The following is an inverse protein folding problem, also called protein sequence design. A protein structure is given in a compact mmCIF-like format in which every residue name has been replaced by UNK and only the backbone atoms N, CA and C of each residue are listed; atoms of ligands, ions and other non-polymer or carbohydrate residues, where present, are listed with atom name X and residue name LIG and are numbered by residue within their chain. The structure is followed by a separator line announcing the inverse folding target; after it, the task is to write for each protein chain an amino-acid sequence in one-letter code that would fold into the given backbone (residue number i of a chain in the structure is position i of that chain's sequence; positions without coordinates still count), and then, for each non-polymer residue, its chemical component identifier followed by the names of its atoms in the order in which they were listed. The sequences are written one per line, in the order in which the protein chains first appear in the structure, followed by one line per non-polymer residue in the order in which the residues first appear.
data_IF_150633677679
#
_entry.id   IF_150633677679
#
_cell.length_a   1.000
_cell.length_b   1.000
_cell.length_c   1.000
_cell.angle_alpha   90.00
_cell.angle_beta   90.00
_cell.angle_gamma   90.00
#
_symmetry.space_group_name_H-M   'P 1'
#
loop_
_entity.id
_entity.type
_entity.pdbx_description
1 polymer ?
#
# COMPACT_ATOMS: atom_id res chain seq x y z
N UNK A 1 2.98 14.82 -12.18
CA UNK A 1 2.50 13.13 -11.86
C UNK A 1 1.43 12.54 -11.34
N UNK A 2 1.17 12.92 -10.05
CA UNK A 2 -0.16 12.65 -9.60
C UNK A 2 -1.43 13.50 -9.85
N UNK A 3 -1.62 14.54 -10.62
CA UNK A 3 -2.29 15.21 -11.44
C UNK A 3 -2.17 14.91 -12.46
N UNK A 4 -1.65 13.87 -13.66
CA UNK A 4 -1.83 13.50 -14.84
C UNK A 4 -2.49 12.46 -14.69
N UNK A 5 -2.64 11.37 -13.24
CA UNK A 5 -3.46 10.17 -12.98
C UNK A 5 -5.02 10.67 -12.89
N UNK A 6 -5.68 12.22 -11.84
CA UNK A 6 -6.23 12.21 -11.63
C UNK A 6 -7.07 13.01 -12.85
N UNK A 7 -6.39 13.74 -14.16
CA UNK A 7 -7.15 13.58 -15.67
C UNK A 7 -7.74 12.49 -16.33
N UNK A 8 -7.53 11.75 -15.75
CA UNK A 8 -8.02 10.29 -16.32
C UNK A 8 -9.64 10.23 -15.33
N UNK A 9 -9.77 10.88 -14.64
CA UNK A 9 -11.15 10.55 -14.25
C UNK A 9 -11.52 12.41 -14.15
N UNK A 10 -12.07 12.93 -15.04
CA UNK A 10 -12.36 14.35 -15.05
C UNK A 10 -13.82 14.57 -13.98
N UNK A 11 -14.32 13.73 -13.71
CA UNK A 11 -15.99 13.28 -13.07
C UNK A 11 -15.93 12.98 -11.46
N UNK A 12 -14.74 13.40 -10.97
CA UNK A 12 -14.76 12.79 -9.89
C UNK A 12 -14.50 13.75 -8.83
N UNK A 13 -15.27 14.20 -7.82
CA UNK A 13 -15.51 15.30 -7.16
C UNK A 13 -14.56 15.19 -5.53
N UNK A 14 -13.89 13.57 -5.63
CA UNK A 14 -12.82 12.90 -4.76
C UNK A 14 -11.70 11.97 -5.54
N UNK A 15 -10.69 11.22 -4.71
CA UNK A 15 -10.12 9.95 -5.35
C UNK A 15 -10.71 9.04 -5.53
N UNK A 16 -11.44 8.16 -6.60
CA UNK A 16 -11.53 7.40 -6.19
C UNK A 16 -10.82 5.89 -6.88
N UNK A 17 -9.47 6.16 -6.70
CA UNK A 17 -8.49 5.32 -7.45
C UNK A 17 -7.74 5.03 -6.09
N UNK A 18 -6.85 3.89 -6.46
CA UNK A 18 -5.32 3.84 -6.08
C UNK A 18 -4.37 3.56 -7.63
N UNK A 19 -2.88 3.92 -7.34
CA UNK A 19 -2.48 3.69 -7.97
C UNK A 19 -1.00 3.02 -7.27
N UNK A 20 -0.09 2.50 -8.02
CA UNK A 20 1.34 2.07 -8.00
C UNK A 20 2.18 2.41 -9.21
N UNK A 21 3.27 2.99 -8.59
CA UNK A 21 4.40 3.61 -9.78
C UNK A 21 5.17 2.25 -9.73
N UNK A 22 5.62 1.58 -10.85
CA UNK A 22 6.82 0.54 -11.04
C UNK A 22 7.75 1.39 -12.60
N UNK A 23 9.11 1.11 -12.59
CA UNK A 23 9.99 1.48 -13.27
C UNK A 23 10.81 0.22 -14.28
N UNK A 24 10.17 -0.14 -15.16
CA UNK A 24 10.39 -1.24 -16.01
C UNK A 24 11.58 -0.42 -17.49
N UNK A 25 12.34 -0.93 -17.70
CA UNK A 25 13.47 -1.02 -18.58
C UNK A 25 13.60 0.96 -18.79
N UNK A 26 13.57 1.89 -17.95
CA UNK A 26 13.78 3.23 -17.80
C UNK A 26 12.61 3.95 -18.31
N UNK A 27 11.41 3.30 -18.19
CA UNK A 27 9.48 4.33 -18.66
C UNK A 27 9.32 3.64 -17.41
N UNK A 28 8.50 4.52 -17.13
CA UNK A 28 7.33 4.17 -15.78
C UNK A 28 6.41 4.10 -16.50
N UNK A 29 5.57 3.10 -15.35
CA UNK A 29 4.27 2.20 -16.10
C UNK A 29 3.21 2.87 -14.47
N UNK A 30 2.51 2.81 -14.87
CA UNK A 30 1.61 3.20 -13.77
C UNK A 30 0.13 1.81 -13.87
N UNK A 31 0.17 1.13 -12.28
CA UNK A 31 -1.23 0.11 -12.19
C UNK A 31 -2.02 1.23 -11.43
N UNK A 32 -3.07 1.03 -12.02
CA UNK A 32 -4.23 1.87 -11.69
C UNK A 32 -5.35 1.05 -11.30
N UNK A 33 -6.09 1.25 -9.87
CA UNK A 33 -7.59 0.43 -9.51
C UNK A 33 -8.28 1.78 -9.01
N UNK A 34 -9.59 1.64 -10.15
CA UNK A 34 -10.44 2.49 -9.72
C UNK A 34 -11.72 2.05 -10.34
N UNK A 35 -12.77 2.72 -9.29
CA UNK A 35 -14.21 2.49 -9.28
C UNK A 35 -14.60 2.72 -11.10
N UNK A 36 -14.64 3.68 -11.75
CA UNK A 36 -14.74 4.30 -12.90
C UNK A 36 -13.74 4.02 -13.73
N UNK A 37 -14.14 3.87 -15.47
CA UNK A 37 -13.20 3.34 -16.11
C UNK A 37 -12.02 4.65 -16.47
N UNK A 38 -11.17 4.65 -16.80
CA UNK A 38 -10.36 6.07 -17.36
C UNK A 38 -10.17 6.73 -18.36
N UNK A 39 -10.59 7.91 -18.41
CA UNK A 39 -10.68 8.15 -20.20
C UNK A 39 -9.09 8.27 -20.76
N UNK A 40 -9.19 8.63 -22.02
CA UNK A 40 -8.25 8.85 -23.03
C UNK A 40 -7.59 9.74 -22.58
N UNK A 41 -6.08 8.90 -22.93
CA UNK A 41 -4.98 10.38 -22.63
C UNK A 41 -4.00 10.52 -23.67
N UNK A 42 -3.61 11.92 -23.99
CA UNK A 42 -2.45 12.34 -24.80
C UNK A 42 -1.00 11.65 -23.77
N UNK A 43 -0.99 11.81 -22.41
CA UNK A 43 -0.07 11.30 -21.91
C UNK A 43 0.52 9.54 -22.06
N UNK A 44 -0.37 9.26 -21.78
CA UNK A 44 -0.57 7.55 -21.52
C UNK A 44 -0.99 6.60 -22.53
N UNK A 45 -0.82 5.71 -22.95
CA UNK A 45 -1.41 4.43 -23.35
C UNK A 45 -1.94 3.96 -22.19
N UNK A 46 -3.19 4.12 -22.36
CA UNK A 46 -4.48 3.42 -20.95
C UNK A 46 -4.76 2.40 -22.04
N UNK A 47 -4.31 1.17 -20.93
CA UNK A 47 -4.76 0.27 -20.57
C UNK A 47 -5.65 -0.43 -20.42
N UNK A 48 -7.01 -1.03 -20.32
CA UNK A 48 -8.13 -0.83 -19.02
C UNK A 48 -8.67 -2.08 -19.21
N UNK A 49 -8.80 -2.96 -18.16
CA UNK A 49 -9.57 -4.37 -18.20
C UNK A 49 -10.47 -4.21 -16.64
N UNK A 50 -11.55 -5.22 -16.54
CA UNK A 50 -12.59 -5.07 -15.47
C UNK A 50 -11.52 -5.80 -14.57
N UNK A 51 -11.74 -5.46 -13.41
CA UNK A 51 -10.82 -6.27 -12.00
C UNK A 51 -12.57 -6.44 -11.51
N UNK A 52 -12.46 -8.00 -11.68
CA UNK A 52 -13.42 -8.95 -10.67
C UNK A 52 -12.64 -10.50 -10.53
N UNK A 53 -11.91 -10.41 -9.92
CA UNK A 53 -11.27 -11.86 -8.96
C UNK A 53 -12.05 -12.65 -8.62
N UNK A 54 -12.17 -14.02 -9.37
CA UNK A 54 -13.00 -14.70 -8.03
C UNK A 54 -12.25 -15.61 -7.06
N UNK A 55 -12.21 -14.88 -5.80
CA UNK A 55 -11.67 -15.61 -5.09
C UNK A 55 -12.57 -16.17 -3.83
N UNK A 56 -11.52 -17.35 -3.17
CA UNK A 56 -12.35 -18.28 -2.40
C UNK A 56 -11.63 -18.31 -0.98
N UNK A 57 -12.37 -18.67 -0.05
CA UNK A 57 -11.84 -18.53 1.34
C UNK A 57 -10.78 -20.46 1.39
N UNK A 58 -9.73 -19.69 2.08
CA UNK A 58 -8.81 -20.37 1.58
C UNK A 58 -7.83 -20.54 0.72
N UNK A 59 -8.17 -19.44 -0.35
CA UNK A 59 -7.14 -19.65 -1.23
C UNK A 59 -5.95 -18.63 -0.90
N UNK A 60 -4.84 -19.22 -1.15
CA UNK A 60 -3.38 -19.06 -1.40
C UNK A 60 -3.10 -17.82 -2.14
N UNK A 61 -2.76 -16.78 -2.37
CA UNK A 61 -2.05 -15.49 -3.05
C UNK A 61 -1.05 -15.21 -2.98
N UNK A 62 -0.12 -15.34 -3.52
CA UNK A 62 1.17 -14.29 -3.69
C UNK A 62 0.68 -12.50 -3.90
N UNK A 63 1.15 -12.03 -2.52
CA UNK A 63 1.30 -10.25 -2.89
C UNK A 63 2.45 -9.39 -2.78
N UNK A 64 2.13 -8.30 -3.43
CA UNK A 64 3.21 -7.14 -3.00
C UNK A 64 2.63 -5.83 -2.27
N UNK A 65 2.74 -4.89 -1.42
CA UNK A 65 2.22 -4.28 -0.75
C UNK A 65 3.27 -2.92 -0.77
N UNK A 66 2.95 -1.11 -0.86
CA UNK A 66 3.49 -0.76 -0.66
C UNK A 66 2.78 0.20 -0.11
N UNK A 67 2.83 0.22 1.57
CA UNK A 67 1.87 0.90 2.77
C UNK A 67 2.69 1.86 3.20
N UNK A 68 1.95 3.11 4.03
CA UNK A 68 2.46 4.04 4.66
C UNK A 68 1.77 3.34 5.99
N UNK A 69 2.36 2.74 7.13
CA UNK A 69 1.55 2.16 8.04
C UNK A 69 1.97 3.41 9.55
N UNK A 70 0.62 3.46 10.00
CA UNK A 70 0.88 4.61 10.80
C UNK A 70 0.20 3.94 12.28
N UNK A 71 0.51 4.64 13.60
CA UNK A 71 0.15 4.73 15.01
C UNK A 71 -1.03 6.12 15.40
N UNK A 72 -1.55 5.91 16.07
CA UNK A 72 -2.28 6.99 16.40
C UNK A 72 -2.00 7.06 17.81
N UNK A 73 -1.29 8.12 18.76
CA UNK A 73 -1.09 8.11 19.75
C UNK A 73 -1.58 9.60 20.23
N UNK A 74 -2.86 9.32 21.79
CA UNK A 74 -2.97 10.90 22.10
C UNK A 74 -3.56 12.06 20.58
N UNK A 75 -4.33 11.24 20.23
CA UNK A 75 -4.86 12.11 18.57
C UNK A 75 -4.14 12.40 17.44
N UNK A 76 -2.57 12.30 18.24
CA UNK A 76 -1.12 12.31 17.07
C UNK A 76 -0.94 10.81 15.83
N UNK A 77 -0.95 11.38 15.14
CA UNK A 77 -0.37 10.24 13.97
C UNK A 77 1.34 10.05 13.78
N UNK A 78 1.76 8.61 14.04
CA UNK A 78 2.99 8.99 14.28
C UNK A 78 3.84 7.84 13.34
N UNK A 79 4.70 7.93 11.87
CA UNK A 79 4.99 6.66 11.90
C UNK A 79 5.05 5.35 12.57
N UNK A 80 5.09 4.40 11.89
CA UNK A 80 4.86 2.94 12.94
C UNK A 80 6.48 2.65 13.31
N UNK A 81 7.32 2.59 12.39
CA UNK A 81 8.47 2.22 12.44
C UNK A 81 9.31 2.98 13.47
N UNK A 82 9.20 4.13 13.27
CA UNK A 82 9.63 5.59 13.97
C UNK A 82 9.50 5.51 15.57
N UNK A 83 7.77 5.21 15.52
CA UNK A 83 7.39 4.58 16.89
C UNK A 83 7.73 3.40 17.43
N UNK A 84 7.90 2.19 16.78
CA UNK A 84 9.00 1.02 17.05
C UNK A 84 10.54 1.11 18.03
N UNK A 85 11.04 1.73 16.76
CA UNK A 85 12.53 2.58 17.10
C UNK A 85 12.49 3.52 18.87
N UNK A 86 11.78 4.89 19.26
CA UNK A 86 11.05 5.50 19.36
C UNK A 86 11.33 4.58 21.13
N UNK A 87 10.31 3.58 20.84
CA UNK A 87 10.14 2.03 22.77
C UNK A 87 11.17 1.84 22.27
N UNK A 88 12.18 1.28 21.36
CA UNK A 88 13.48 0.04 21.70
C UNK A 88 14.29 1.06 22.54
N UNK A 89 14.37 2.84 22.23
CA UNK A 89 15.82 3.28 22.54
C UNK A 89 15.15 3.71 24.50
N UNK A 90 13.58 4.11 24.42
CA UNK A 90 13.15 4.03 25.57
C UNK A 90 13.92 3.12 26.47
N UNK A 91 14.05 1.72 26.22
CA UNK A 91 14.18 0.65 27.00
C UNK A 91 15.86 -0.08 27.21
N UNK A 92 16.47 1.35 26.73
CA UNK A 92 17.75 0.78 27.08
C UNK A 92 18.92 -0.19 26.30
N UNK A 93 18.06 -0.97 25.78
CA UNK A 93 18.32 -1.90 25.00
C UNK A 93 19.39 -1.64 23.73
N UNK A 94 20.66 -2.28 23.90
CA UNK A 94 21.37 -2.47 22.56
C UNK A 94 20.59 -3.35 21.57
N UNK A 95 19.78 -3.71 20.74
CA UNK A 95 19.03 -4.26 20.28
C UNK A 95 19.21 -4.02 18.72
N UNK A 96 19.06 -4.72 17.65
CA UNK A 96 19.31 -4.41 16.36
C UNK A 96 17.69 -3.89 16.01
N UNK A 97 17.70 -2.86 16.32
CA UNK A 97 16.60 -1.93 15.60
C UNK A 97 16.07 -2.29 14.50
N UNK A 98 16.70 -2.38 13.49
CA UNK A 98 15.88 -3.20 12.27
C UNK A 98 14.96 -4.61 13.05
N UNK A 99 15.07 -5.39 13.30
CA UNK A 99 14.35 -6.67 13.58
C UNK A 99 13.19 -5.74 14.72
N UNK A 100 13.11 -5.14 15.32
CA UNK A 100 12.14 -4.56 15.64
C UNK A 100 11.16 -3.33 15.10
N UNK A 101 11.74 -2.85 13.88
CA UNK A 101 10.63 -2.24 13.13
C UNK A 101 10.30 -3.40 12.07
N UNK A 102 11.31 -3.90 11.79
CA UNK A 102 10.43 -4.89 10.45
C UNK A 102 9.37 -5.89 11.17
N UNK A 103 9.29 -6.46 12.66
CA UNK A 103 8.56 -7.15 13.58
C UNK A 103 7.07 -6.52 13.98
N UNK A 104 7.15 -5.06 13.92
CA UNK A 104 5.92 -3.96 14.19
C UNK A 104 5.41 -3.71 12.73
N UNK A 105 6.37 -3.59 11.53
CA UNK A 105 5.91 -3.30 10.29
C UNK A 105 5.13 -4.77 9.63
N UNK A 106 5.16 -6.02 10.27
CA UNK A 106 4.65 -7.08 10.28
C UNK A 106 3.42 -7.22 10.89
N UNK A 107 3.19 -7.16 12.20
CA UNK A 107 2.15 -6.74 13.28
C UNK A 107 1.36 -6.01 12.85
N UNK A 108 1.59 -4.91 12.01
CA UNK A 108 0.59 -3.92 11.55
C UNK A 108 -0.08 -4.81 10.44
N UNK A 109 0.63 -5.54 9.25
CA UNK A 109 0.21 -6.15 8.34
C UNK A 109 -0.78 -7.17 8.94
N UNK A 110 -0.59 -7.92 9.68
CA UNK A 110 -1.40 -9.07 9.80
C UNK A 110 -2.60 -8.22 10.87
N UNK A 111 -2.48 -7.60 11.15
CA UNK A 111 -3.92 -7.24 12.18
C UNK A 111 -4.66 -6.42 10.96
N UNK A 112 -4.08 -5.72 9.83
CA UNK A 112 -4.65 -5.18 8.68
C UNK A 112 -5.65 -6.40 8.06
N UNK A 113 -4.88 -7.58 8.02
CA UNK A 113 -5.68 -8.79 7.58
C UNK A 113 -6.44 -9.65 8.05
N UNK A 114 -6.16 -9.51 9.47
CA UNK A 114 -7.64 -9.97 10.64
C UNK A 114 -8.92 -9.51 10.33
N UNK A 115 -8.60 -7.73 10.42
CA UNK A 115 -9.42 -6.87 10.03
C UNK A 115 -10.26 -6.78 8.54
N UNK A 116 -9.38 -7.64 7.60
CA UNK A 116 -9.83 -7.42 6.02
C UNK A 116 -10.28 -8.92 5.68
N UNK A 117 -10.21 -9.80 5.83
CA UNK A 117 -10.69 -10.92 5.23
C UNK A 117 -9.08 -11.69 5.02
N UNK A 118 -8.40 -11.59 5.29
CA UNK A 118 -6.89 -12.52 5.12
C UNK A 118 -5.89 -12.46 6.09
N UNK A 119 -5.24 -13.48 5.95
CA UNK A 119 -4.09 -14.09 7.05
C UNK A 119 -2.94 -14.30 6.56
N UNK A 120 -1.75 -13.73 7.45
CA UNK A 120 -0.46 -13.74 6.36
C UNK A 120 0.49 -15.47 6.68
N UNK A 121 0.54 -16.20 5.56
CA UNK A 121 1.30 -16.99 5.53
C UNK A 121 2.85 -16.92 5.17
N UNK A 122 3.14 -16.26 4.87
CA UNK A 122 4.78 -15.35 4.42
C UNK A 122 4.18 -13.99 4.22
N UNK A 123 5.17 -13.54 5.10
CA UNK A 123 5.34 -12.10 4.97
C UNK A 123 6.91 -11.37 5.01
N UNK A 124 7.73 -10.80 3.78
CA UNK A 124 8.88 -10.53 3.91
C UNK A 124 9.01 -8.65 4.04
N UNK A 125 9.32 -7.73 4.58
CA UNK A 125 9.47 -6.50 4.47
C UNK A 125 11.00 -5.89 4.27
N UNK A 126 10.40 -5.91 2.67
CA UNK A 126 11.65 -5.73 1.72
C UNK A 126 11.93 -4.30 1.71
N UNK A 127 11.97 -3.31 2.35
CA UNK A 127 11.87 -1.89 2.43
C UNK A 127 11.19 -1.04 3.18
N UNK A 128 12.11 -0.15 4.07
CA UNK A 128 11.45 0.91 4.90
C UNK A 128 11.86 2.42 3.69
N UNK A 129 11.49 3.07 3.32
CA UNK A 129 11.79 4.42 2.77
C UNK A 129 11.08 5.92 3.50
N UNK A 130 11.94 6.72 3.59
CA UNK A 130 11.21 7.81 3.92
C UNK A 130 11.36 8.84 2.22
N UNK A 131 9.94 9.64 2.35
CA UNK A 131 9.77 10.23 1.33
C UNK A 131 9.22 11.45 1.27
N UNK A 132 9.81 12.58 0.77
CA UNK A 132 9.34 13.87 0.75
C UNK A 132 9.16 14.49 -0.55
N UNK A 133 7.86 15.18 -0.80
CA UNK A 133 7.33 15.81 -1.94
C UNK A 133 7.01 17.06 -1.56
N UNK A 134 7.16 17.87 -2.40
CA UNK A 134 6.66 19.38 -2.63
C UNK A 134 5.60 19.48 -2.95
N UNK A 135 4.67 19.94 -2.38
CA UNK A 135 3.50 20.36 -2.78
C UNK A 135 3.83 21.90 -4.01
N UNK A 136 3.15 21.57 -5.50
CA UNK A 136 3.17 22.65 -6.49
C UNK A 136 2.97 23.76 -6.12
N UNK A 137 1.78 23.88 -5.33
CA UNK A 137 0.80 25.00 -5.19
C UNK A 137 1.39 25.58 -3.58
N UNK A 138 2.20 25.58 -3.45
CA UNK A 138 2.22 25.61 -1.89
C UNK A 138 3.47 25.61 -1.53
N UNK A 139 4.67 26.32 -0.88
CA UNK A 139 6.16 25.33 -0.30
C UNK A 139 6.42 24.52 0.83
N UNK A 140 4.94 24.04 1.24
CA UNK A 140 4.56 23.17 2.02
C UNK A 140 4.82 21.58 1.64
N UNK A 141 6.34 20.74 2.36
CA UNK A 141 6.82 20.00 2.44
C UNK A 141 5.91 18.70 2.84
N UNK A 142 5.51 17.61 1.95
CA UNK A 142 4.55 16.89 2.74
C UNK A 142 5.86 15.71 3.02
N UNK A 143 5.86 15.16 3.91
CA UNK A 143 6.78 13.95 4.33
C UNK A 143 5.49 12.59 5.07
N UNK A 144 6.30 11.53 4.21
CA UNK A 144 5.52 10.39 4.86
C UNK A 144 6.29 9.37 4.29
N UNK A 145 6.42 8.61 4.92
CA UNK A 145 7.28 6.84 4.75
C UNK A 145 6.09 5.69 4.11
N UNK A 146 6.99 4.82 3.50
CA UNK A 146 6.63 4.03 2.99
C UNK A 146 7.54 2.53 3.45
N UNK A 147 6.29 1.43 3.79
CA UNK A 147 6.89 -0.09 4.01
C UNK A 147 6.75 -0.89 2.70
N UNK A 148 7.34 -1.50 1.88
CA UNK A 148 7.39 -2.21 0.83
C UNK A 148 7.59 -3.94 1.57
N UNK A 149 6.58 -4.28 1.24
CA UNK A 149 6.26 -5.84 1.83
C UNK A 149 5.73 -6.61 0.83
N UNK A 150 6.15 -8.20 0.65
CA UNK A 150 6.31 -9.05 -0.35
C UNK A 150 5.86 -10.12 0.56
N UNK A 151 4.81 -11.53 -0.07
CA UNK A 151 4.72 -12.75 0.43
C UNK A 151 3.69 -13.71 0.01
N UNK A 152 3.20 -13.99 1.10
CA UNK A 152 1.98 -15.52 0.59
C UNK A 152 1.09 -14.94 1.86
N UNK A 153 -0.63 -14.69 1.19
CA UNK A 153 -1.58 -14.70 2.04
C UNK A 153 -2.00 -15.46 1.97
N UNK A 154 -3.32 -16.28 2.73
CA UNK A 154 -4.31 -16.54 2.73
C UNK A 154 -5.72 -15.98 2.92
N UNK A 155 -6.86 -16.25 1.96
CA UNK A 155 -7.99 -15.33 1.88
C UNK A 155 -8.78 -15.91 2.70
N UNK A 156 -9.11 -14.96 3.96
CA UNK A 156 -10.62 -15.80 5.29
C UNK A 156 -11.85 -15.47 4.48
N UNK A 157 -11.94 -14.10 4.43
CA UNK A 157 -13.20 -13.43 3.93
C UNK A 157 -12.90 -12.61 2.07
N UNK A 158 -12.86 -13.77 0.97
CA UNK A 158 -13.13 -12.99 -0.44
C UNK A 158 -13.98 -11.76 -0.54
N UNK A 159 -14.87 -11.11 0.37
CA UNK A 159 -16.19 -10.20 -0.31
C UNK A 159 -15.14 -8.91 0.36
N UNK A 160 -14.91 -9.39 2.05
CA UNK A 160 -14.18 -7.95 3.14
C UNK A 160 -12.65 -7.82 2.48
N UNK A 161 -11.94 -8.63 2.10
CA UNK A 161 -10.47 -8.71 1.26
C UNK A 161 -11.18 -7.57 0.13
N UNK A 162 -11.40 -8.14 -1.45
CA UNK A 162 -11.81 -6.92 -2.24
C UNK A 162 -12.36 -6.07 -2.07
N UNK A 163 -13.34 -6.16 -0.98
CA UNK A 163 -13.70 -4.00 -0.58
C UNK A 163 -12.51 -3.29 -0.54
N UNK A 164 -11.96 -4.14 0.65
CA UNK A 164 -10.53 -3.60 1.36
C UNK A 164 -9.74 -3.05 0.30
N UNK A 165 -9.14 -3.89 -0.84
CA UNK A 165 -8.23 -4.23 -1.97
C UNK A 165 -8.52 -2.85 -2.37
N UNK A 166 -9.88 -2.42 -3.03
CA UNK A 166 -10.19 -1.54 -3.68
C UNK A 166 -10.09 -0.14 -2.93
N UNK A 167 -10.38 -0.07 -1.44
CA UNK A 167 -9.74 1.00 -0.83
C UNK A 167 -8.47 1.23 -0.58
N UNK A 168 -7.53 0.31 -0.28
CA UNK A 168 -6.18 0.16 0.34
C UNK A 168 -5.52 0.28 1.38
N UNK A 169 -4.57 -0.06 2.08
CA UNK A 169 -4.03 -0.18 3.20
C UNK A 169 -3.15 1.04 3.20
N UNK A 170 -3.05 1.34 4.42
CA UNK A 170 -2.62 2.66 5.65
C UNK A 170 -2.29 3.75 4.42
N UNK A 171 -1.66 4.26 4.93
CA UNK A 171 -1.56 6.24 4.38
C UNK A 171 -1.46 6.46 3.39
N UNK A 172 -0.92 7.71 3.11
CA UNK A 172 -0.71 8.24 2.02
C UNK A 172 -0.89 7.68 0.17
N UNK A 173 -2.21 7.21 0.59
CA UNK A 173 -2.72 6.75 -0.50
C UNK A 173 -2.83 7.53 -2.04
N UNK A 174 -2.77 9.12 -1.88
CA UNK A 174 -2.74 9.80 -2.95
C UNK A 174 -1.11 9.77 -3.58
N UNK A 175 -0.17 8.93 -2.99
CA UNK A 175 1.56 9.18 -3.54
C UNK A 175 1.91 7.53 -4.20
N UNK A 176 1.01 6.82 -4.00
CA UNK A 176 1.24 5.53 -4.80
C UNK A 176 1.43 4.55 -3.88
N UNK A 177 0.79 4.71 -2.19
CA UNK A 177 0.97 3.78 -1.57
C UNK A 177 -1.02 2.88 -1.38
N UNK A 178 -0.58 1.67 -0.93
CA UNK A 178 -1.70 1.14 -0.45
C UNK A 178 -2.81 0.24 -1.25
N UNK A 179 -2.34 0.35 -2.82
CA UNK A 179 -2.35 -0.72 -3.45
C UNK A 179 -1.88 -2.35 -3.57
N UNK A 180 -2.55 -2.97 -2.91
CA UNK A 180 -1.92 -4.27 -3.09
C UNK A 180 -2.38 -5.22 -4.65
N UNK A 181 -0.87 -5.72 -4.85
CA UNK A 181 -0.97 -6.71 -6.09
C UNK A 181 -0.87 -8.14 -5.61
N UNK A 182 -2.17 -8.82 -6.17
CA UNK A 182 -2.03 -10.30 -6.06
C UNK A 182 -1.83 -10.99 -7.29
N UNK A 183 -1.01 -12.30 -7.12
CA UNK A 183 -1.54 -13.06 -8.43
C UNK A 183 -1.29 -14.90 -7.64
N UNK A 184 -2.22 -15.48 -8.20
CA UNK A 184 -1.89 -16.92 -8.00
C UNK A 184 -0.86 -17.33 -7.44
N UNK A 185 -1.24 -17.67 -5.62
CA UNK A 185 0.32 -18.70 -5.12
C UNK A 185 0.19 -19.58 -5.63
N UNK A 186 1.32 -20.45 -5.83
CA UNK A 186 2.08 -21.48 -6.33
C UNK A 186 1.46 -22.57 -5.39
N UNK A 187 0.58 -23.53 -6.43
CA UNK A 187 -0.18 -24.68 -5.88
C UNK A 187 0.96 -25.55 -5.19
N UNK A 188 0.87 -26.00 -4.51
CA UNK A 188 1.36 -27.01 -3.70
C UNK A 188 0.39 -28.16 -3.83
#
# INVERSE_FOLDING_TARGET
MHQWLWELFPGGKERQFLYRREELQGAFRFFVLSQERPADSVIFDVLCRPFSPALVAGQTLRFTLRANPTVCKAGKRHDLLMEAKRQLNAQQGSRDVWSYQQQAAIEWLSHQGEQHGFSLREVNVDAYRQQQIRREKSRQMIQFSSVDYSGLLVVSDPTTFLQRMALGYGKSRAFGCGMMMIKPGDSE
#
